data_IF_386950435343
#
_entry.id   IF_386950435343
#
_cell.length_a   1.000
_cell.length_b   1.000
_cell.length_c   1.000
_cell.angle_alpha   90.00
_cell.angle_beta   90.00
_cell.angle_gamma   90.00
#
_symmetry.space_group_name_H-M   'P 1'
#
loop_
_entity.id
_entity.type
_entity.pdbx_description
1 polymer ?
#
# COMPACT_ATOMS: atom_id res chain seq x y z
N UNK A 1 -13.08 3.79 -7.37
CA UNK A 1 -14.01 3.92 -5.97
C UNK A 1 -12.50 4.75 -5.08
N UNK A 2 -11.02 4.13 -5.61
CA UNK A 2 -10.22 4.23 -4.21
C UNK A 2 -9.30 5.60 -4.04
N UNK A 3 -9.77 6.50 -5.50
CA UNK A 3 -9.57 7.99 -5.58
C UNK A 3 -10.06 9.07 -4.37
N UNK A 4 -8.88 8.99 -4.02
CA UNK A 4 -9.42 10.34 -2.50
C UNK A 4 -7.88 10.23 -1.28
N UNK A 5 -8.34 10.89 -0.62
CA UNK A 5 -7.10 11.41 0.45
C UNK A 5 -7.90 10.06 1.89
N UNK A 6 -7.21 9.30 2.39
CA UNK A 6 -7.44 8.35 3.42
C UNK A 6 -6.83 9.21 4.73
N UNK A 7 -7.24 8.88 5.63
CA UNK A 7 -6.22 9.13 7.03
C UNK A 7 -6.40 7.96 7.80
N UNK A 8 -4.92 7.49 8.21
CA UNK A 8 -4.73 6.33 9.32
C UNK A 8 -5.81 6.01 10.44
N UNK A 9 -6.09 5.23 10.69
CA UNK A 9 -6.33 4.76 12.11
C UNK A 9 -5.80 3.94 13.02
N UNK A 10 -4.67 4.63 13.54
CA UNK A 10 -4.01 3.65 14.50
C UNK A 10 -4.41 2.57 15.10
N UNK A 11 -5.45 2.67 15.73
CA UNK A 11 -6.15 1.85 17.28
C UNK A 11 -6.78 0.89 16.38
N UNK A 12 -7.19 1.23 15.01
CA UNK A 12 -7.58 0.01 14.33
C UNK A 12 -6.72 -1.31 13.27
N UNK A 13 -5.56 -0.56 13.55
CA UNK A 13 -4.44 -1.31 12.67
C UNK A 13 -3.57 -1.90 13.22
N UNK A 14 -2.83 -2.70 12.86
CA UNK A 14 -2.73 -4.20 13.41
C UNK A 14 -0.87 -4.29 12.73
N UNK A 15 0.04 -4.60 13.58
CA UNK A 15 1.36 -4.35 12.57
C UNK A 15 2.31 -5.66 13.21
N UNK A 16 2.58 -6.76 12.44
CA UNK A 16 3.59 -7.99 13.22
C UNK A 16 4.96 -7.41 12.68
N UNK A 17 5.39 -6.73 12.11
CA UNK A 17 6.87 -6.31 11.57
C UNK A 17 6.86 -4.62 11.63
N UNK A 18 7.65 -3.82 12.38
CA UNK A 18 8.19 -3.08 12.29
C UNK A 18 7.47 -1.76 13.20
N UNK A 19 7.68 -0.95 13.29
CA UNK A 19 6.61 -0.33 14.15
C UNK A 19 5.67 0.81 13.40
N UNK A 20 4.21 0.33 14.30
CA UNK A 20 3.38 1.15 13.74
C UNK A 20 3.28 2.48 13.40
N UNK A 21 2.72 3.12 12.78
CA UNK A 21 2.90 4.58 12.63
C UNK A 21 1.64 5.37 13.70
N UNK A 22 2.25 6.65 14.27
CA UNK A 22 1.21 7.29 14.54
C UNK A 22 0.13 8.08 14.49
N UNK A 23 0.62 8.65 12.88
CA UNK A 23 -0.29 8.82 12.07
C UNK A 23 0.27 8.89 10.32
N UNK A 24 -0.75 8.68 9.61
CA UNK A 24 -0.58 8.95 8.20
C UNK A 24 -2.05 9.11 7.13
N UNK A 25 -1.59 9.59 6.34
CA UNK A 25 -2.07 9.87 4.73
C UNK A 25 -1.65 9.01 3.66
N UNK A 26 -2.77 8.19 3.49
CA UNK A 26 -2.66 7.47 1.77
C UNK A 26 -3.34 7.81 1.04
N UNK A 27 -2.84 9.24 -0.06
CA UNK A 27 -3.29 9.96 -1.32
C UNK A 27 -3.14 8.83 -1.97
N UNK A 28 -4.61 8.59 -2.88
CA UNK A 28 -4.59 7.78 -4.09
C UNK A 28 -5.27 9.04 -5.46
N UNK A 29 -4.78 9.13 -6.37
CA UNK A 29 -5.02 9.97 -7.80
C UNK A 29 -4.88 8.98 -8.77
N UNK A 30 -5.94 9.58 -9.85
CA UNK A 30 -5.89 9.59 -11.16
C UNK A 30 -4.89 9.78 -12.13
N UNK A 31 -3.75 9.38 -13.02
CA UNK A 31 -2.94 9.96 -13.36
C UNK A 31 -2.99 9.03 -14.53
N UNK A 32 -4.10 9.68 -15.78
CA UNK A 32 -4.88 8.92 -17.20
C UNK A 32 -5.12 7.76 -16.76
N UNK A 33 -4.81 6.71 -17.23
CA UNK A 33 -4.98 5.09 -17.19
C UNK A 33 -4.53 4.54 -15.69
N UNK A 34 -3.39 5.19 -15.03
CA UNK A 34 -3.00 5.01 -13.99
C UNK A 34 -3.43 5.41 -12.96
N UNK A 35 -2.73 5.19 -12.03
CA UNK A 35 -3.34 5.56 -9.98
C UNK A 35 -1.83 6.24 -10.17
N UNK A 36 -1.59 7.20 -9.06
CA UNK A 36 -0.53 7.54 -8.24
C UNK A 36 -0.79 7.67 -7.31
N UNK A 37 -0.40 6.87 -6.59
CA UNK A 37 -0.13 6.64 -5.14
C UNK A 37 0.93 6.98 -3.88
N UNK A 38 0.50 8.55 -2.85
CA UNK A 38 0.88 8.49 -1.96
C UNK A 38 0.48 8.24 -0.81
N UNK A 39 2.05 7.95 -0.17
CA UNK A 39 1.90 7.48 1.27
C UNK A 39 2.99 8.33 2.43
N UNK A 40 2.27 9.02 3.47
CA UNK A 40 3.07 9.85 4.03
C UNK A 40 2.11 9.79 5.55
N UNK A 41 3.57 9.15 6.38
CA UNK A 41 3.00 8.91 7.73
C UNK A 41 4.86 9.60 9.06
N UNK A 42 3.94 9.45 10.00
CA UNK A 42 4.97 10.00 11.25
C UNK A 42 5.43 8.81 12.27
N UNK A 43 6.44 8.26 12.37
CA UNK A 43 6.82 7.07 12.75
C UNK A 43 7.05 7.72 14.29
N UNK A 44 7.03 6.06 15.11
CA UNK A 44 6.88 6.18 16.70
C UNK A 44 7.92 7.41 16.81
N UNK A 45 8.94 7.71 16.46
CA UNK A 45 9.99 8.75 17.10
C UNK A 45 10.09 9.61 16.21
N UNK A 46 8.58 10.45 15.72
CA UNK A 46 8.33 11.73 15.49
C UNK A 46 8.54 11.96 14.08
N UNK A 47 9.70 11.12 13.57
CA UNK A 47 9.97 11.42 11.72
C UNK A 47 9.06 11.31 11.22
N UNK A 48 8.68 12.34 10.00
CA UNK A 48 7.97 12.09 8.92
C UNK A 48 8.45 11.61 7.86
N UNK A 49 7.96 10.89 7.06
CA UNK A 49 8.32 9.80 5.89
C UNK A 49 7.49 9.73 4.99
N UNK A 50 7.59 9.78 3.98
CA UNK A 50 6.89 9.85 2.75
C UNK A 50 7.11 8.97 1.43
N UNK A 51 6.40 8.41 0.58
CA UNK A 51 6.72 7.64 -0.11
C UNK A 51 5.66 7.30 -1.82
N UNK A 52 6.26 7.67 -2.80
CA UNK A 52 5.07 7.73 -4.39
C UNK A 52 5.63 6.54 -5.28
N UNK A 53 4.35 6.27 -5.45
CA UNK A 53 4.28 5.08 -6.92
C UNK A 53 3.23 5.43 -7.65
N UNK A 54 3.49 4.52 -8.90
CA UNK A 54 2.27 5.02 -10.05
C UNK A 54 2.24 3.27 -10.41
N UNK A 55 1.19 3.14 -10.58
CA UNK A 55 0.58 2.14 -11.33
C UNK A 55 -0.15 1.63 -12.36
N UNK A 56 -0.43 0.59 -13.61
CA UNK A 56 -1.40 0.78 -14.05
C UNK A 56 -2.04 -0.43 -13.71
N UNK A 57 -3.71 -0.56 -13.17
CA UNK A 57 -4.17 -1.59 -12.35
C UNK A 57 -4.61 -2.63 -13.51
N UNK A 58 -3.77 -3.25 -14.47
CA UNK A 58 -4.45 -3.70 -15.19
C UNK A 58 -2.71 -5.43 -15.14
N UNK A 59 -2.66 -5.45 -13.94
CA UNK A 59 -1.87 -7.09 -13.63
C UNK A 59 -0.48 -7.23 -14.63
N UNK A 60 -0.33 -6.29 -14.90
CA UNK A 60 0.94 -6.59 -15.93
C UNK A 60 1.87 -6.43 -14.38
N UNK A 61 3.28 -6.77 -14.70
CA UNK A 61 4.42 -6.47 -14.23
C UNK A 61 5.30 -5.57 -14.83
N UNK A 62 5.81 -4.31 -14.43
CA UNK A 62 6.01 -2.90 -14.93
C UNK A 62 7.92 -2.85 -14.04
N UNK A 63 8.76 -2.64 -14.95
CA UNK A 63 10.28 -2.26 -14.13
C UNK A 63 10.12 -1.10 -13.39
N UNK A 64 10.41 -1.31 -11.78
CA UNK A 64 10.94 -0.03 -11.36
C UNK A 64 12.04 0.28 -11.35
N UNK A 65 12.41 1.44 -12.13
CA UNK A 65 13.48 2.03 -12.29
C UNK A 65 13.92 2.64 -10.56
N UNK A 66 14.97 2.63 -10.20
CA UNK A 66 15.98 3.45 -9.53
C UNK A 66 15.02 2.49 -8.39
N UNK A 67 15.32 1.88 -7.80
CA UNK A 67 14.65 1.48 -6.78
C UNK A 67 15.74 -0.01 -6.35
N UNK A 68 16.19 0.31 -5.37
CA UNK A 68 17.14 -0.74 -4.94
C UNK A 68 17.10 -2.60 -4.72
N UNK A 69 15.77 -2.34 -3.96
CA UNK A 69 14.71 -3.49 -2.93
C UNK A 69 14.03 -4.00 -4.38
N UNK A 70 13.24 -4.20 -5.09
CA UNK A 70 12.46 -4.40 -5.70
C UNK A 70 12.89 -4.27 -7.38
N UNK A 71 12.93 -4.98 -8.42
CA UNK A 71 13.34 -4.81 -9.75
C UNK A 71 11.90 -4.79 -10.76
N UNK A 72 11.01 -4.98 -10.27
CA UNK A 72 9.70 -4.63 -11.22
C UNK A 72 8.14 -4.64 -9.57
N UNK A 73 7.06 -3.57 -9.87
CA UNK A 73 6.19 -3.82 -9.89
C UNK A 73 4.81 -4.35 -10.57
N UNK A 74 3.49 -4.56 -9.80
CA UNK A 74 2.49 -5.11 -10.31
C UNK A 74 1.33 -4.61 -9.67
N UNK A 75 0.10 -3.84 -10.74
CA UNK A 75 -1.12 -3.49 -9.57
C UNK A 75 -2.13 -4.04 -10.43
N UNK A 76 -3.08 -4.50 -9.84
CA UNK A 76 -3.94 -5.36 -10.32
C UNK A 76 -5.76 -5.03 -9.41
N UNK A 77 -6.61 -4.59 -10.59
CA UNK A 77 -7.63 -4.61 -10.50
C UNK A 77 -8.21 -5.91 -10.16
N UNK A 78 -8.79 -6.58 -9.02
CA UNK A 78 -9.49 -8.15 -8.66
C UNK A 78 -11.00 -7.84 -9.06
N UNK A 79 -11.89 -6.57 -8.29
CA UNK A 79 -12.95 -6.80 -8.54
C UNK A 79 -13.31 -5.19 -8.67
N UNK A 80 -14.56 -4.97 -7.84
CA UNK A 80 -15.36 -2.96 -7.70
C UNK A 80 -14.60 -2.29 -6.66
N UNK A 81 -14.35 -3.32 -5.53
CA UNK A 81 -14.06 -3.06 -4.22
C UNK A 81 -12.44 -3.32 -3.83
N UNK A 82 -11.39 -3.99 -4.61
CA UNK A 82 -10.27 -4.94 -4.15
C UNK A 82 -9.67 -4.46 -4.97
N UNK A 83 -8.42 -3.80 -4.47
CA UNK A 83 -7.26 -3.39 -5.51
C UNK A 83 -5.76 -4.45 -5.06
N UNK A 84 -5.28 -4.56 -5.90
CA UNK A 84 -3.84 -5.62 -5.31
C UNK A 84 -2.38 -4.70 -6.11
N UNK A 85 -1.51 -5.07 -4.97
CA UNK A 85 -0.34 -4.78 -5.86
C UNK A 85 0.80 -5.72 -5.55
N UNK A 86 1.76 -5.89 -5.97
CA UNK A 86 2.88 -6.71 -5.57
C UNK A 86 4.46 -5.82 -5.85
N UNK A 87 5.35 -6.33 -5.36
CA UNK A 87 6.96 -6.37 -5.75
C UNK A 87 7.98 -7.36 -5.84
N UNK A 88 8.61 -7.20 -6.76
CA UNK A 88 9.10 -8.51 -7.48
C UNK A 88 10.68 -8.30 -7.49
N UNK A 89 11.49 -8.99 -6.67
CA UNK A 89 13.07 -9.22 -7.16
C UNK A 89 13.12 -10.48 -7.84
N UNK A 90 13.87 -9.92 -8.95
CA UNK A 90 14.11 -11.10 -10.54
C UNK A 90 12.45 -11.35 -10.75
N UNK A 91 12.30 -13.42 -10.63
CA UNK A 91 11.16 -13.36 -11.15
C UNK A 91 10.21 -13.81 -9.52
N UNK A 92 10.86 -13.58 -7.98
CA UNK A 92 10.42 -13.89 -7.07
C UNK A 92 9.23 -12.77 -6.21
N UNK A 93 8.13 -12.74 -6.10
CA UNK A 93 7.19 -12.05 -5.54
C UNK A 93 8.02 -11.64 -4.06
N UNK A 94 8.05 -10.67 -3.78
CA UNK A 94 9.18 -10.14 -2.29
C UNK A 94 7.76 -9.55 -1.48
N UNK A 95 7.00 -8.77 -2.01
CA UNK A 95 5.63 -8.23 -0.99
C UNK A 95 4.56 -8.37 -2.02
N UNK A 96 3.63 -8.44 -1.12
CA UNK A 96 2.28 -8.14 -1.57
C UNK A 96 1.23 -7.52 -0.74
N UNK A 97 0.70 -6.12 -1.32
CA UNK A 97 -0.56 -5.71 -0.79
C UNK A 97 -1.53 -5.48 -1.20
N UNK A 98 -2.77 -5.57 -0.54
CA UNK A 98 -4.11 -5.70 -0.78
C UNK A 98 -4.72 -4.32 -0.18
N UNK A 99 -5.74 -4.27 -0.80
CA UNK A 99 -6.57 -2.73 -0.74
C UNK A 99 -8.15 -2.99 -0.64
N UNK A 100 -8.60 -3.09 0.29
CA UNK A 100 -10.16 -3.42 0.54
C UNK A 100 -10.85 -2.62 0.78
N UNK A 101 -11.76 -2.15 -0.11
CA UNK A 101 -13.13 -0.57 0.53
C UNK A 101 -14.10 -1.21 1.07
N UNK A 102 -14.94 -1.03 2.65
CA UNK A 102 -16.06 -1.12 2.95
C UNK A 102 -17.01 -1.10 1.58
N UNK A 103 -18.11 -1.66 1.83
CA UNK A 103 -19.51 -1.50 1.14
C UNK A 103 -20.00 0.14 1.16
N UNK A 104 -19.96 0.68 1.81
CA UNK A 104 -20.26 2.22 1.95
C UNK A 104 -18.98 3.18 1.15
N UNK A 105 -17.61 2.62 1.13
CA UNK A 105 -16.61 3.07 0.32
C UNK A 105 -15.95 4.31 1.16
N UNK A 106 -16.04 4.31 2.90
CA UNK A 106 -15.72 5.38 3.79
C UNK A 106 -14.97 4.33 4.35
N UNK A 107 -14.10 3.27 4.56
CA UNK A 107 -13.13 2.59 5.28
C UNK A 107 -12.54 2.11 4.18
N UNK A 108 -10.64 2.14 3.93
CA UNK A 108 -10.02 0.89 2.97
C UNK A 108 -8.92 0.57 4.15
N UNK A 109 -8.91 -0.99 4.43
CA UNK A 109 -8.15 -1.70 4.64
C UNK A 109 -6.84 -1.67 3.89
N UNK A 110 -5.88 -2.29 4.20
CA UNK A 110 -4.49 -2.07 3.71
C UNK A 110 -3.86 -3.36 4.35
N UNK A 111 -3.61 -4.65 3.41
CA UNK A 111 -3.10 -5.46 4.28
C UNK A 111 -1.90 -5.79 3.46
N UNK A 112 -0.73 -5.19 3.80
CA UNK A 112 0.36 -5.63 3.79
C UNK A 112 1.08 -6.68 4.04
N UNK A 113 2.08 -7.60 3.18
CA UNK A 113 2.60 -8.99 3.57
C UNK A 113 3.84 -9.04 2.82
N UNK A 114 4.70 -10.13 3.11
CA UNK A 114 6.01 -10.34 2.39
C UNK A 114 6.66 -10.92 3.45
N UNK A 115 8.37 -11.18 3.43
CA UNK A 115 9.28 -11.76 4.47
C UNK A 115 9.93 -10.77 5.04
N UNK A 116 10.23 -10.92 6.05
CA UNK A 116 10.82 -10.39 7.48
C UNK A 116 12.86 -10.57 6.79
N UNK A 117 13.72 -9.80 7.97
CA UNK A 117 15.53 -10.11 7.32
C UNK A 117 15.64 -11.77 7.50
N UNK A 118 15.02 -12.20 8.33
CA UNK A 118 15.03 -13.71 9.30
C UNK A 118 14.93 -14.45 8.22
N UNK A 119 14.00 -14.41 7.32
CA UNK A 119 12.94 -15.06 6.63
C UNK A 119 11.26 -15.53 6.70
N UNK A 120 11.01 -15.12 7.87
CA UNK A 120 9.81 -14.98 8.20
C UNK A 120 8.69 -14.62 7.92
N UNK A 121 7.14 -14.97 7.43
CA UNK A 121 6.13 -14.40 7.04
C UNK A 121 5.77 -13.23 8.12
N UNK A 122 5.30 -11.94 7.74
CA UNK A 122 4.38 -10.85 8.24
C UNK A 122 3.50 -10.20 7.44
N UNK A 123 2.74 -9.84 7.79
CA UNK A 123 1.39 -9.14 7.28
C UNK A 123 1.34 -8.24 8.75
N UNK A 124 0.77 -6.56 7.75
CA UNK A 124 0.76 -5.37 8.38
C UNK A 124 -0.64 -4.95 7.86
N UNK A 125 -1.49 -4.63 8.75
CA UNK A 125 -2.87 -4.68 8.66
C UNK A 125 -2.90 -3.03 8.72
N UNK A 126 -3.25 -2.07 7.59
CA UNK A 126 -3.43 -0.65 7.67
C UNK A 126 -5.08 -0.27 7.48
N UNK A 127 -5.71 0.51 8.79
CA UNK A 127 -7.04 0.65 8.56
C UNK A 127 -6.77 2.49 8.00
N UNK A 128 -8.08 2.69 7.39
CA UNK A 128 -7.68 4.38 6.85
C UNK A 128 -9.52 4.60 6.69
N UNK A 129 -9.47 6.13 6.98
CA UNK A 129 -11.06 6.33 7.16
C UNK A 129 -10.95 7.91 6.14
N UNK A 130 -11.69 7.72 5.08
CA UNK A 130 -11.89 8.37 3.79
C UNK A 130 -11.91 10.37 4.56
N UNK A 131 -10.84 10.60 4.23
CA UNK A 131 -10.96 12.10 4.49
C UNK A 131 -12.62 12.85 3.72
N UNK A 132 -13.12 13.74 4.39
CA UNK A 132 -14.36 14.70 3.89
C UNK A 132 -13.54 15.80 2.62
#
# INVERSE_FOLDING_TARGET
PFVGTWELVPAKSDYQFGDPPTRGTYKIERFGKDYRMTMAWTTVHGRNLEMSYEGTPDGVQYPLENSIVADGMSMTRVDELTLDSATFKNIDQIAHARRSLSADKNTMTVTQSGKTPDGGDFANVAVYVRKA
#
